data_IF_346265779014
#
_entry.id   IF_346265779014
#
_cell.length_a   1.000
_cell.length_b   1.000
_cell.length_c   1.000
_cell.angle_alpha   90.00
_cell.angle_beta   90.00
_cell.angle_gamma   90.00
#
_symmetry.space_group_name_H-M   'P 1'
#
loop_
_entity.id
_entity.type
_entity.pdbx_description
1 polymer ?
#
# COMPACT_ATOMS: atom_id res chain seq x y z
N UNK A 1 13.49 41.25 -15.20
CA UNK A 1 12.83 39.94 -15.69
C UNK A 1 12.93 38.84 -15.38
N UNK A 2 11.75 39.15 -14.61
CA UNK A 2 11.51 37.52 -13.52
C UNK A 2 10.91 36.27 -14.75
N UNK A 3 11.37 35.28 -14.41
CA UNK A 3 11.18 33.60 -15.86
C UNK A 3 10.93 33.23 -14.39
N UNK A 4 9.35 33.12 -13.79
CA UNK A 4 8.94 31.65 -12.86
C UNK A 4 8.53 30.97 -13.81
N UNK A 5 9.43 29.88 -14.14
CA UNK A 5 8.97 28.63 -14.56
C UNK A 5 7.68 28.15 -13.26
N UNK A 6 6.68 28.24 -13.61
CA UNK A 6 5.67 27.43 -12.32
C UNK A 6 5.60 25.94 -13.38
N UNK A 7 6.42 25.37 -12.70
CA UNK A 7 6.37 23.61 -12.72
C UNK A 7 5.17 23.42 -11.93
N UNK A 8 3.56 23.87 -12.56
CA UNK A 8 2.78 23.13 -11.90
C UNK A 8 2.35 21.28 -12.47
N UNK A 9 3.06 20.58 -11.51
CA UNK A 9 2.20 19.11 -11.51
C UNK A 9 1.16 19.34 -11.18
N UNK A 10 0.40 19.12 -12.32
CA UNK A 10 -1.11 18.57 -11.94
C UNK A 10 -0.67 17.36 -10.87
N UNK A 11 -1.15 17.41 -9.78
CA UNK A 11 -1.86 15.88 -9.05
C UNK A 11 -2.61 15.61 -9.52
N UNK A 12 -3.03 14.65 -10.56
CA UNK A 12 -3.85 13.83 -11.27
C UNK A 12 -4.43 13.53 -9.70
N UNK A 13 -5.52 13.72 -9.75
CA UNK A 13 -6.42 13.43 -8.05
C UNK A 13 -7.13 12.04 -8.44
N UNK A 14 -6.33 11.43 -7.53
CA UNK A 14 -6.91 9.75 -7.95
C UNK A 14 -8.40 9.43 -7.01
N UNK A 15 -9.15 9.37 -7.65
CA UNK A 15 -10.11 8.56 -7.39
C UNK A 15 -10.21 7.34 -5.85
N UNK A 16 -10.76 7.67 -4.90
CA UNK A 16 -11.38 6.54 -4.12
C UNK A 16 -11.61 5.07 -4.77
N UNK A 17 -11.87 5.31 -5.52
CA UNK A 17 -12.26 4.20 -6.44
C UNK A 17 -11.33 3.64 -7.51
N UNK A 18 -10.23 3.89 -7.69
CA UNK A 18 -9.27 3.57 -8.64
C UNK A 18 -8.32 3.13 -6.91
N UNK A 19 -7.98 3.92 -5.97
CA UNK A 19 -7.20 3.74 -5.08
C UNK A 19 -7.81 2.23 -4.36
N UNK A 20 -8.97 1.70 -4.27
CA UNK A 20 -9.20 0.29 -4.04
C UNK A 20 -8.90 -0.77 -5.20
N UNK A 21 -8.69 -0.37 -6.55
CA UNK A 21 -8.97 -1.31 -7.11
C UNK A 21 -7.32 -1.96 -7.30
N UNK A 22 -6.26 -0.92 -7.65
CA UNK A 22 -5.03 -0.74 -7.29
C UNK A 22 -4.32 -2.29 -6.60
N UNK A 23 -4.64 -2.17 -5.10
CA UNK A 23 -4.35 -3.73 -4.71
C UNK A 23 -4.79 -5.16 -5.59
N UNK A 24 -5.83 -5.31 -5.86
CA UNK A 24 -6.18 -6.05 -6.82
C UNK A 24 -5.73 -6.37 -8.09
N UNK A 25 -4.90 -5.50 -8.52
CA UNK A 25 -4.64 -5.41 -9.47
C UNK A 25 -2.96 -5.89 -9.23
N UNK A 26 -2.64 -5.55 -8.33
CA UNK A 26 -0.99 -5.98 -7.53
C UNK A 26 -0.51 -7.39 -7.22
N UNK A 27 -2.09 -8.36 -6.39
CA UNK A 27 -2.43 -9.17 -6.30
C UNK A 27 -2.73 -10.54 -7.50
N UNK A 28 -3.28 -9.80 -8.68
CA UNK A 28 -2.99 -10.61 -9.76
C UNK A 28 -1.77 -10.93 -10.45
N UNK A 29 -1.17 -9.62 -10.35
CA UNK A 29 -0.11 -9.53 -10.96
C UNK A 29 1.13 -10.31 -10.37
N UNK A 30 1.29 -10.47 -9.07
CA UNK A 30 2.31 -11.46 -8.41
C UNK A 30 1.94 -12.72 -8.33
N UNK A 31 0.38 -12.67 -8.64
CA UNK A 31 0.03 -14.26 -8.52
C UNK A 31 0.23 -15.13 -9.84
N UNK A 32 0.46 -14.60 -10.90
CA UNK A 32 0.88 -14.86 -12.22
C UNK A 32 2.01 -16.00 -12.31
N UNK A 33 1.91 -17.16 -12.78
CA UNK A 33 2.96 -17.68 -12.72
C UNK A 33 4.83 -17.07 -13.10
N UNK A 34 5.99 -17.44 -12.64
CA UNK A 34 7.14 -17.30 -13.08
C UNK A 34 7.16 -16.97 -14.59
N UNK A 35 6.82 -18.45 -15.26
CA UNK A 35 7.22 -18.39 -16.44
C UNK A 35 6.19 -17.76 -17.70
N UNK A 36 4.98 -17.10 -16.89
CA UNK A 36 4.06 -15.96 -17.71
C UNK A 36 5.10 -14.99 -18.54
N UNK A 37 4.50 -14.73 -19.36
CA UNK A 37 4.84 -13.13 -20.30
C UNK A 37 5.34 -12.46 -19.45
N UNK A 38 7.05 -11.94 -19.80
CA UNK A 38 7.21 -10.42 -18.72
C UNK A 38 6.44 -9.14 -19.19
N UNK A 39 5.84 -9.18 -20.20
CA UNK A 39 4.98 -8.43 -20.39
C UNK A 39 3.96 -8.47 -20.47
N UNK A 40 2.25 -7.34 -19.67
CA UNK A 40 0.93 -7.83 -19.76
C UNK A 40 0.25 -6.18 -20.55
N UNK A 41 -0.60 -7.07 -21.33
CA UNK A 41 -1.98 -5.75 -21.88
C UNK A 41 -2.72 -5.34 -20.85
N UNK A 42 -3.60 -3.88 -20.72
CA UNK A 42 -4.76 -3.63 -20.05
C UNK A 42 -5.74 -4.41 -20.21
N UNK A 43 -5.50 -5.20 -21.20
CA UNK A 43 -6.91 -5.89 -21.85
C UNK A 43 -6.79 -7.11 -21.30
N UNK A 44 -4.98 -7.95 -20.95
CA UNK A 44 -4.99 -8.87 -20.54
C UNK A 44 -5.27 -9.05 -19.29
N UNK A 45 -4.75 -7.91 -18.36
CA UNK A 45 -5.48 -7.46 -16.93
C UNK A 45 -6.62 -7.57 -16.83
N UNK A 46 -7.41 -7.07 -17.84
CA UNK A 46 -8.86 -6.51 -17.39
C UNK A 46 -9.89 -7.91 -17.51
N UNK A 47 -9.38 -8.50 -18.63
CA UNK A 47 -9.67 -9.74 -18.83
C UNK A 47 -9.79 -10.73 -17.95
N UNK A 48 -8.62 -11.05 -16.80
CA UNK A 48 -7.89 -11.46 -15.72
C UNK A 48 -8.87 -11.92 -14.26
N UNK A 49 -9.02 -10.18 -14.69
CA UNK A 49 -9.79 -9.68 -13.33
C UNK A 49 -11.53 -9.58 -13.17
N UNK A 50 -11.84 -10.13 -14.69
CA UNK A 50 -13.46 -9.62 -15.09
C UNK A 50 -13.54 -8.29 -15.04
N UNK A 51 -12.83 -7.14 -15.29
CA UNK A 51 -12.99 -5.80 -15.45
C UNK A 51 -13.04 -5.16 -16.36
N UNK A 52 -13.59 -3.76 -16.74
CA UNK A 52 -13.85 -2.78 -18.10
C UNK A 52 -12.57 -2.80 -18.36
N UNK A 53 -11.79 -3.42 -19.68
CA UNK A 53 -10.64 -2.67 -20.54
C UNK A 53 -10.66 -1.42 -20.19
N UNK A 54 -11.06 -0.46 -20.36
CA UNK A 54 -11.20 0.80 -20.21
C UNK A 54 -10.65 1.78 -19.25
N UNK A 55 -11.48 1.01 -17.73
CA UNK A 55 -11.25 1.31 -16.91
C UNK A 55 -9.60 0.55 -16.35
N UNK A 56 -9.53 -0.46 -16.18
CA UNK A 56 -8.25 -0.61 -15.79
C UNK A 56 -7.05 -0.14 -16.68
N UNK A 57 -7.31 0.54 -17.98
CA UNK A 57 -6.37 1.23 -18.69
C UNK A 57 -5.91 2.69 -18.06
N UNK A 58 -6.96 2.95 -17.78
CA UNK A 58 -6.99 4.34 -16.97
C UNK A 58 -6.67 4.33 -16.15
N UNK A 59 -6.68 3.32 -15.05
CA UNK A 59 -6.17 3.06 -13.94
C UNK A 59 -4.52 2.85 -13.92
N UNK A 60 -3.60 2.41 -14.33
CA UNK A 60 -2.59 1.76 -15.22
C UNK A 60 -1.92 3.11 -15.22
N UNK A 61 -2.48 3.62 -16.54
CA UNK A 61 -1.61 5.36 -17.14
C UNK A 61 -1.97 6.27 -15.65
N UNK A 62 -2.50 6.14 -14.53
CA UNK A 62 -2.40 7.05 -13.91
C UNK A 62 -0.86 6.66 -12.62
N UNK A 63 -0.61 5.27 -12.62
CA UNK A 63 0.50 4.78 -11.77
C UNK A 63 1.61 4.54 -12.45
N UNK A 64 1.53 4.14 -13.61
CA UNK A 64 2.82 3.74 -15.08
C UNK A 64 3.05 4.35 -15.79
N UNK A 65 4.12 5.07 -16.21
CA UNK A 65 4.30 5.71 -17.36
C UNK A 65 4.41 4.27 -18.28
N UNK A 66 5.24 3.16 -18.12
CA UNK A 66 5.78 1.86 -18.73
C UNK A 66 4.52 1.43 -19.93
N UNK A 67 3.73 1.89 -20.17
CA UNK A 67 2.74 1.31 -21.40
C UNK A 67 3.37 1.83 -22.89
N UNK A 68 3.50 0.54 -23.15
CA UNK A 68 4.13 0.65 -24.77
C UNK A 68 2.29 0.33 -25.69
N UNK A 69 2.50 1.05 -26.37
CA UNK A 69 1.40 0.46 -27.76
C UNK A 69 1.98 -1.16 -28.25
N UNK A 70 1.14 -1.53 -28.44
CA UNK A 70 1.21 -3.09 -28.76
C UNK A 70 1.89 -4.04 -27.92
N UNK A 71 2.74 -4.17 -26.99
CA UNK A 71 3.70 -4.51 -26.05
C UNK A 71 2.94 -4.64 -24.75
N UNK A 72 2.36 -3.54 -23.98
CA UNK A 72 1.70 -3.00 -22.84
C UNK A 72 2.82 -3.21 -22.21
N UNK A 73 2.84 -3.62 -20.67
CA UNK A 73 3.18 -2.70 -19.72
C UNK A 73 4.39 -3.98 -19.39
N UNK A 74 5.43 -4.07 -18.88
CA UNK A 74 6.81 -4.68 -18.30
C UNK A 74 5.84 -5.62 -16.61
N UNK A 75 5.80 -6.63 -16.00
CA UNK A 75 5.41 -6.90 -15.33
C UNK A 75 6.13 -6.54 -13.92
N UNK A 76 7.12 -6.76 -13.97
CA UNK A 76 7.78 -6.31 -12.83
C UNK A 76 7.99 -4.93 -12.39
N UNK A 77 8.20 -4.16 -13.65
CA UNK A 77 7.83 -2.67 -13.34
C UNK A 77 6.07 -2.38 -13.22
N UNK A 78 5.51 -2.74 -13.96
CA UNK A 78 4.12 -2.46 -13.48
C UNK A 78 4.17 -2.65 -11.87
N UNK A 79 4.48 -3.58 -11.37
CA UNK A 79 4.18 -4.22 -10.31
C UNK A 79 5.42 -2.75 -8.90
N UNK A 80 6.15 -2.52 -9.36
CA UNK A 80 6.86 -1.71 -8.44
C UNK A 80 6.63 -0.53 -8.40
N UNK A 81 6.02 0.12 -9.72
CA UNK A 81 5.39 1.22 -10.17
C UNK A 81 3.96 1.28 -8.94
N UNK A 82 3.24 -0.16 -9.01
CA UNK A 82 2.02 -0.02 -8.11
C UNK A 82 2.83 0.03 -6.55
N UNK A 83 3.48 -0.58 -6.65
CA UNK A 83 4.00 -0.42 -4.97
C UNK A 83 4.48 0.98 -4.53
N UNK A 84 5.22 1.45 -5.58
CA UNK A 84 5.73 2.61 -5.11
C UNK A 84 4.28 3.69 -4.65
N UNK A 85 3.46 3.48 -5.65
CA UNK A 85 2.17 4.37 -5.41
C UNK A 85 1.40 4.06 -4.36
N UNK A 86 1.45 3.08 -4.20
CA UNK A 86 0.61 2.56 -2.60
C UNK A 86 1.39 2.79 -1.46
N UNK A 87 2.33 3.43 -1.75
CA UNK A 87 3.46 3.59 -0.30
C UNK A 87 4.30 1.65 0.43
N UNK A 88 3.67 1.06 -0.40
CA UNK A 88 4.63 0.07 0.22
C UNK A 88 5.88 -0.30 0.00
N UNK A 89 6.78 0.44 -0.76
CA UNK A 89 8.02 0.73 -0.47
C UNK A 89 8.97 1.77 0.93
N UNK A 90 7.67 2.73 1.10
CA UNK A 90 8.02 3.19 2.57
C UNK A 90 7.31 2.33 3.44
N UNK A 91 8.47 2.31 4.80
CA UNK A 91 8.06 1.48 6.06
C UNK A 91 7.66 3.23 6.87
N UNK A 92 6.52 2.77 7.14
CA UNK A 92 5.41 3.86 8.32
C UNK A 92 5.64 2.80 9.26
N UNK A 93 5.57 3.70 10.58
CA UNK A 93 5.75 2.84 11.67
C UNK A 93 4.16 3.04 12.09
N UNK A 94 3.05 2.48 12.92
CA UNK A 94 2.11 2.74 13.24
C UNK A 94 2.28 2.31 14.50
N UNK A 95 0.80 3.14 15.30
CA UNK A 95 0.52 2.71 16.77
C UNK A 95 -0.80 1.83 16.54
N UNK A 96 -1.14 0.65 17.56
CA UNK A 96 -2.59 0.57 17.95
C UNK A 96 -2.94 0.98 18.84
N UNK A 97 -4.45 1.75 18.76
CA UNK A 97 -5.10 1.87 19.68
C UNK A 97 -6.16 0.86 19.93
N UNK A 98 -6.05 0.21 21.60
CA UNK A 98 -6.77 -1.02 22.00
C UNK A 98 -6.28 -2.06 22.03
N UNK A 99 -5.75 -2.61 22.60
CA UNK A 99 -4.85 -4.23 23.08
C UNK A 99 -5.92 -5.11 23.98
N UNK A 100 -6.79 -4.95 23.37
CA UNK A 100 -7.87 -6.53 23.69
C UNK A 100 -7.30 -7.67 22.61
N UNK A 101 -8.41 -8.92 22.56
CA UNK A 101 -7.85 -9.79 21.64
C UNK A 101 -7.10 -9.55 20.13
N UNK A 102 -8.22 -8.78 19.61
CA UNK A 102 -7.97 -8.63 18.33
C UNK A 102 -6.84 -7.66 18.10
N UNK A 103 -6.46 -6.89 18.88
CA UNK A 103 -5.22 -5.50 18.94
C UNK A 103 -4.19 -6.29 19.16
N UNK A 104 -3.93 -7.59 20.26
CA UNK A 104 -2.73 -8.26 19.95
C UNK A 104 -2.28 -9.56 19.29
N UNK A 105 -3.81 -9.73 18.54
CA UNK A 105 -3.60 -10.20 17.28
C UNK A 105 -3.07 -9.63 15.81
N UNK A 106 -3.66 -8.49 16.20
CA UNK A 106 -2.80 -7.32 14.68
C UNK A 106 -1.31 -6.71 15.50
N UNK A 107 -1.26 -6.53 16.50
CA UNK A 107 0.45 -6.54 16.86
C UNK A 107 1.61 -6.91 16.65
N UNK A 108 1.01 -8.47 16.88
CA UNK A 108 1.56 -9.68 16.83
C UNK A 108 1.97 -9.89 14.86
N UNK A 109 0.92 -9.63 14.43
CA UNK A 109 0.90 -10.16 12.82
C UNK A 109 1.72 -9.23 12.09
N UNK A 110 2.93 -10.05 11.24
CA UNK A 110 4.08 -9.17 10.19
C UNK A 110 3.79 -9.35 9.23
N UNK A 111 2.62 -9.85 8.66
CA UNK A 111 2.19 -9.65 7.34
C UNK A 111 2.12 -7.91 7.10
N UNK A 112 1.80 -6.99 7.90
CA UNK A 112 1.45 -5.76 7.91
C UNK A 112 2.74 -4.76 6.80
N UNK A 113 4.09 -5.32 7.24
CA UNK A 113 5.30 -5.00 6.63
C UNK A 113 5.47 -5.07 4.82
N UNK A 114 4.51 -6.05 4.32
CA UNK A 114 4.56 -6.52 3.10
C UNK A 114 3.78 -5.38 2.28
N UNK A 115 3.11 -4.56 3.16
CA UNK A 115 2.31 -2.85 2.89
C UNK A 115 2.29 -2.23 3.34
N UNK A 116 4.33 -1.94 3.37
CA UNK A 116 4.51 -0.95 4.09
C UNK A 116 4.46 -0.64 5.88
N UNK A 117 3.71 -1.10 6.52
CA UNK A 117 3.02 -0.76 7.74
C UNK A 117 3.86 -1.53 8.74
N UNK A 118 4.62 -0.63 9.41
CA UNK A 118 4.96 -1.97 11.00
C UNK A 118 4.07 -1.07 11.94
N UNK A 119 3.46 -2.05 12.72
CA UNK A 119 3.02 -1.50 14.14
C UNK A 119 3.92 -1.96 15.39
N UNK A 120 4.20 -0.94 15.67
CA UNK A 120 5.58 -0.60 16.48
C UNK A 120 4.90 -0.83 18.15
N UNK A 121 3.93 -0.46 18.00
CA UNK A 121 3.77 -0.59 19.68
C UNK A 121 1.36 -0.44 19.70
N UNK A 122 1.11 -1.00 21.22
CA UNK A 122 -0.04 -0.85 21.22
C UNK A 122 -0.11 0.21 22.41
N UNK A 123 -1.34 1.27 22.63
CA UNK A 123 -1.99 1.66 23.68
C UNK A 123 -3.31 1.28 24.07
N UNK A 124 -3.59 0.76 25.36
CA UNK A 124 -4.83 0.86 25.88
C UNK A 124 -5.32 1.51 27.51
N UNK A 125 -6.59 1.39 27.49
CA UNK A 125 -6.85 2.93 28.88
C UNK A 125 -6.77 1.64 30.07
N UNK A 126 -7.24 0.69 29.83
CA UNK A 126 -6.88 -0.86 30.45
C UNK A 126 -5.56 -1.54 31.16
N UNK A 127 -5.58 -0.87 32.54
CA UNK A 127 -3.87 -1.10 33.09
C UNK A 127 -3.73 -2.89 33.15
N UNK A 128 -4.62 -3.74 33.08
CA UNK A 128 -4.28 -5.12 33.11
C UNK A 128 -3.42 -5.63 31.69
N UNK A 129 -3.54 -4.99 30.88
CA UNK A 129 -3.20 -4.97 29.51
C UNK A 129 -1.75 -4.30 29.48
N UNK A 130 -1.55 -3.42 29.74
CA UNK A 130 -0.16 -2.71 30.08
C UNK A 130 1.21 -3.91 30.06
N UNK A 131 2.33 -3.68 29.66
CA UNK A 131 3.33 -4.47 29.48
C UNK A 131 3.90 -4.95 27.87
N UNK A 132 4.22 -6.30 27.78
CA UNK A 132 4.73 -6.49 26.36
C UNK A 132 4.23 -7.66 26.17
N UNK A 133 4.03 -7.40 24.77
CA UNK A 133 3.54 -8.91 24.36
C UNK A 133 4.41 -10.11 24.10
N UNK A 134 3.97 -10.96 23.57
CA UNK A 134 4.70 -12.20 23.17
C UNK A 134 5.81 -11.98 22.28
N UNK A 135 5.80 -11.30 20.96
CA UNK A 135 6.55 -10.49 20.08
C UNK A 135 7.12 -10.05 20.15
N UNK A 136 7.26 -8.93 21.62
CA UNK A 136 8.56 -8.03 22.71
C UNK A 136 7.64 -6.95 22.23
N UNK A 137 6.73 -6.70 21.54
CA UNK A 137 5.74 -5.07 21.15
C UNK A 137 5.37 -4.69 22.18
N UNK A 138 5.32 -3.57 22.94
CA UNK A 138 5.35 -2.68 24.35
C UNK A 138 3.68 -2.28 23.95
N UNK A 139 2.56 -2.61 25.24
CA UNK A 139 1.18 -1.84 25.73
C UNK A 139 1.76 -0.85 26.45
N UNK A 140 1.28 0.26 25.97
CA UNK A 140 1.47 1.37 27.09
C UNK A 140 0.14 2.40 27.28
N UNK A 141 0.20 2.63 28.52
CA UNK A 141 -1.14 3.26 28.77
C UNK A 141 -1.54 4.74 28.11
N UNK A 142 -2.50 4.56 27.76
CA UNK A 142 -3.72 5.85 26.34
C UNK A 142 -3.25 7.18 26.45
N UNK A 143 -2.98 7.38 27.81
CA UNK A 143 -2.64 8.77 28.75
C UNK A 143 -1.07 8.96 27.67
N UNK A 144 -0.13 7.79 27.26
CA UNK A 144 1.10 8.12 27.28
C UNK A 144 1.70 8.59 25.17
N UNK A 145 0.26 8.40 24.53
CA UNK A 145 -0.12 8.80 22.97
C UNK A 145 0.85 9.20 23.03
N UNK A 146 0.53 10.88 23.35
CA UNK A 146 1.00 11.93 22.89
C UNK A 146 2.49 12.10 23.01
N UNK A 147 3.54 11.31 24.12
CA UNK A 147 4.67 11.10 24.14
C UNK A 147 5.32 10.37 23.10
N UNK A 148 4.60 9.18 22.80
CA UNK A 148 4.99 8.03 21.37
C UNK A 148 4.83 8.83 20.05
N UNK A 149 4.32 10.02 20.38
CA UNK A 149 4.26 10.58 17.94
C UNK A 149 4.81 11.24 18.06
N UNK A 150 6.29 11.40 18.82
CA UNK A 150 7.32 12.93 18.71
C UNK A 150 8.81 12.17 18.21
N UNK A 151 8.70 10.81 17.99
CA UNK A 151 9.53 10.33 17.32
C UNK A 151 9.67 10.25 15.50
#
# INVERSE_FOLDING_TARGET
MHNRSDTQHMEKEISKATLKRLPTYLSYLKALPEDASANISATALAAGLHMGEVQVRKDLALVSDGGRPKIGYNREHLIADIENFLGYGNSNDAVLIGAGKLGRALLGYSGFAEYGLNIVAAFDANDTLIGTTKGGKPIMRLSRLGEGCQR
#
